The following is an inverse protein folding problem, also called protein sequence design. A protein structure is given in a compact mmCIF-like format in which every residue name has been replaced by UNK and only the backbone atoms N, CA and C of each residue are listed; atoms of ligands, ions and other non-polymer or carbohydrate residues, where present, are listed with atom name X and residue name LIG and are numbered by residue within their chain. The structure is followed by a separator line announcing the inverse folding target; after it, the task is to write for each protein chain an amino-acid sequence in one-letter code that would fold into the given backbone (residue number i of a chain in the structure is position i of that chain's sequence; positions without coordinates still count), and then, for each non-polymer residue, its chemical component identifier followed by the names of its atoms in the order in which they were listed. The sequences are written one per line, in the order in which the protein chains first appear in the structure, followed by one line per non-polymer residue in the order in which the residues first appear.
data_IF_057783323502
#
_entry.id   IF_057783323502
#
_cell.length_a   1.000
_cell.length_b   1.000
_cell.length_c   1.000
_cell.angle_alpha   90.00
_cell.angle_beta   90.00
_cell.angle_gamma   90.00
#
_symmetry.space_group_name_H-M   'P 1'
#
loop_
_entity.id
_entity.type
_entity.pdbx_description
1 polymer ?
#
# COMPACT_ATOMS: atom_id res chain seq x y z
N UNK A 1 15.43 -17.16 -7.80
CA UNK A 1 14.29 -18.13 -7.89
C UNK A 1 13.95 -18.77 -6.93
N UNK A 2 12.52 -18.36 -6.92
CA UNK A 2 11.66 -18.75 -5.62
C UNK A 2 10.52 -19.12 -6.23
N UNK A 3 10.00 -20.47 -5.54
CA UNK A 3 8.63 -20.92 -6.30
C UNK A 3 8.13 -21.14 -5.09
N UNK A 4 6.73 -20.36 -5.14
CA UNK A 4 5.44 -20.87 -4.20
C UNK A 4 4.16 -20.30 -4.87
N UNK A 5 3.87 -21.10 -5.82
CA UNK A 5 2.40 -20.93 -6.57
C UNK A 5 1.08 -20.81 -4.89
N UNK A 6 0.32 -20.11 -4.95
CA UNK A 6 -0.67 -20.34 -3.58
C UNK A 6 -1.86 -19.91 -4.95
N UNK A 7 -2.63 -20.32 -5.17
CA UNK A 7 -4.03 -20.32 -6.04
C UNK A 7 -4.74 -20.47 -5.63
N UNK A 8 -5.06 -19.17 -4.45
CA UNK A 8 -6.85 -19.51 -4.53
C UNK A 8 -7.66 -18.73 -5.58
N UNK A 9 -8.03 -19.99 -5.72
CA UNK A 9 -9.58 -20.09 -6.80
C UNK A 9 -10.67 -20.18 -6.04
N UNK A 10 -10.98 -18.61 -6.23
CA UNK A 10 -12.43 -18.25 -5.87
C UNK A 10 -13.50 -17.91 -6.75
N UNK A 11 -13.81 -19.20 -7.39
CA UNK A 11 -14.66 -19.10 -8.50
C UNK A 11 -16.15 -18.30 -8.19
N UNK A 12 -16.15 -16.95 -9.49
CA UNK A 12 -17.25 -16.25 -9.51
C UNK A 12 -17.67 -16.17 -11.17
N UNK A 13 -19.03 -16.92 -11.06
CA UNK A 13 -19.41 -17.26 -12.43
C UNK A 13 -19.54 -16.15 -13.21
N UNK A 14 -18.99 -15.71 -14.39
CA UNK A 14 -19.76 -14.86 -15.49
C UNK A 14 -18.10 -14.94 -16.58
N UNK A 15 -18.13 -16.13 -17.53
CA UNK A 15 -17.04 -16.27 -19.02
C UNK A 15 -16.17 -15.54 -19.30
N UNK A 16 -15.39 -14.76 -18.50
CA UNK A 16 -13.98 -13.86 -18.92
C UNK A 16 -12.94 -14.41 -17.96
N UNK A 17 -12.73 -16.03 -17.77
CA UNK A 17 -11.18 -16.05 -17.09
C UNK A 17 -10.04 -14.74 -18.11
N UNK A 18 -9.85 -13.90 -17.37
CA UNK A 18 -9.27 -12.95 -17.78
C UNK A 18 -8.24 -13.69 -16.69
N UNK A 19 -6.80 -14.48 -16.79
CA UNK A 19 -5.86 -14.93 -15.90
C UNK A 19 -5.66 -13.62 -15.27
N UNK A 20 -5.67 -13.59 -13.83
CA UNK A 20 -4.81 -12.54 -12.75
C UNK A 20 -3.43 -12.78 -13.52
N UNK A 21 -2.99 -12.35 -14.82
CA UNK A 21 -1.67 -11.57 -14.79
C UNK A 21 -1.21 -10.50 -14.22
N UNK A 22 -0.97 -10.78 -13.08
CA UNK A 22 0.53 -10.35 -12.18
C UNK A 22 1.33 -9.62 -12.32
N UNK A 23 0.65 -8.04 -13.29
CA UNK A 23 1.60 -7.43 -13.51
C UNK A 23 1.15 -6.34 -12.57
N UNK A 24 1.06 -6.42 -11.29
CA UNK A 24 0.53 -6.32 -10.58
C UNK A 24 0.27 -4.74 -9.61
N UNK A 25 1.51 -4.04 -10.14
CA UNK A 25 2.05 -2.33 -10.41
C UNK A 25 0.70 -1.68 -10.92
N UNK A 26 0.67 -1.93 -12.21
CA UNK A 26 0.17 -1.31 -13.18
C UNK A 26 -1.44 -1.10 -12.97
N UNK A 27 -2.16 -2.41 -12.63
CA UNK A 27 -3.68 -2.23 -12.60
C UNK A 27 -3.88 -1.83 -11.07
N UNK A 28 -2.97 -1.67 -9.99
CA UNK A 28 -3.76 -0.98 -8.74
C UNK A 28 -3.06 0.31 -8.96
N UNK A 29 -2.60 0.57 -9.62
CA UNK A 29 -2.26 2.01 -9.94
C UNK A 29 -3.95 3.04 -10.98
N UNK A 30 -4.07 1.91 -11.86
CA UNK A 30 -5.41 2.62 -12.34
C UNK A 30 -6.57 2.22 -11.61
N UNK A 31 -6.63 1.17 -10.45
CA UNK A 31 -7.72 1.26 -9.39
C UNK A 31 -7.75 2.20 -8.63
N UNK A 32 -6.75 2.51 -7.99
CA UNK A 32 -6.53 3.93 -7.24
C UNK A 32 -6.94 5.11 -8.11
N UNK A 33 -6.63 5.35 -8.67
CA UNK A 33 -7.06 6.91 -9.68
C UNK A 33 -8.55 6.66 -9.78
N UNK A 34 -9.35 5.05 -10.21
CA UNK A 34 -10.61 5.29 -10.22
C UNK A 34 -11.33 5.25 -9.23
N UNK A 35 -10.33 5.29 -8.05
CA UNK A 35 -10.70 5.51 -6.47
C UNK A 35 -10.92 6.58 -6.05
N UNK A 36 -10.05 7.68 -6.66
CA UNK A 36 -10.02 9.32 -6.73
C UNK A 36 -11.30 9.59 -6.59
N UNK A 37 -12.42 8.91 -6.92
CA UNK A 37 -13.67 9.46 -7.68
C UNK A 37 -14.63 8.35 -7.42
N UNK A 38 -14.47 7.18 -7.43
CA UNK A 38 -15.60 6.36 -7.31
C UNK A 38 -15.33 5.26 -5.80
N UNK A 39 -16.64 5.39 -5.27
CA UNK A 39 -16.37 4.67 -3.84
C UNK A 39 -16.71 3.03 -4.02
N UNK A 40 -16.93 2.52 -5.23
CA UNK A 40 -16.77 1.42 -5.95
C UNK A 40 -15.33 0.72 -5.60
N UNK A 41 -14.35 1.45 -6.64
CA UNK A 41 -13.29 1.42 -6.86
C UNK A 41 -12.25 1.30 -5.45
N UNK A 42 -12.40 2.28 -4.73
CA UNK A 42 -11.88 2.52 -3.04
C UNK A 42 -12.51 1.47 -2.43
N UNK A 43 -14.13 0.59 -2.50
CA UNK A 43 -13.84 -0.23 -1.50
C UNK A 43 -13.51 -1.60 -2.41
N UNK A 44 -12.42 -1.60 -3.67
CA UNK A 44 -12.47 -2.58 -3.96
C UNK A 44 -10.96 -2.77 -3.95
N UNK A 45 -10.12 -1.34 -3.67
CA UNK A 45 -8.75 -1.15 -3.66
C UNK A 45 -8.72 -1.70 -2.03
N UNK A 46 -9.49 -1.59 -1.10
CA UNK A 46 -9.83 -1.41 0.19
C UNK A 46 -9.70 -3.10 0.43
N UNK A 47 -10.35 -4.11 -0.55
CA UNK A 47 -10.41 -5.10 0.00
C UNK A 47 -9.38 -5.66 -0.52
N UNK A 48 -8.41 -5.45 -1.35
CA UNK A 48 -7.21 -6.25 -1.87
C UNK A 48 -6.28 -5.43 -0.45
N UNK A 49 -6.03 -4.18 -0.20
CA UNK A 49 -5.68 -3.76 1.35
C UNK A 49 -5.11 -4.98 2.11
N UNK A 50 -6.98 -5.54 2.81
CA UNK A 50 -7.26 -6.34 3.79
C UNK A 50 -6.58 -7.02 3.42
N UNK A 51 -6.56 -8.13 1.89
CA UNK A 51 -5.82 -9.26 1.67
C UNK A 51 -4.17 -9.40 1.89
N UNK A 52 -3.54 -7.81 2.59
CA UNK A 52 -2.12 -8.09 2.40
C UNK A 52 -1.29 -8.19 1.63
N UNK A 53 -2.19 -7.20 0.00
CA UNK A 53 -1.50 -6.89 -1.41
C UNK A 53 -0.80 -5.52 -0.80
N UNK A 54 0.36 -5.90 -0.18
CA UNK A 54 1.36 -4.54 -0.27
C UNK A 54 1.20 -3.18 -1.11
N UNK A 55 0.85 -3.53 -2.89
CA UNK A 55 0.98 -2.26 -3.33
C UNK A 55 -0.28 -1.51 -2.91
N UNK A 56 -1.82 -2.73 -3.40
CA UNK A 56 -2.71 -2.01 -2.69
C UNK A 56 -3.07 -1.25 -1.04
N UNK A 57 -2.36 -1.77 -0.76
CA UNK A 57 -2.07 -0.71 0.99
C UNK A 57 -1.06 -0.08 0.84
N UNK A 58 -0.03 0.24 0.02
CA UNK A 58 0.46 1.69 -0.40
C UNK A 58 -0.36 2.52 -1.32
N UNK A 59 -0.87 2.38 -2.30
CA UNK A 59 -1.53 3.11 -3.21
C UNK A 59 -3.10 3.60 -2.31
N UNK A 60 -3.69 2.53 -0.92
CA UNK A 60 -4.90 3.01 -0.68
C UNK A 60 -4.34 4.16 0.93
N UNK A 61 -2.94 3.98 1.18
CA UNK A 61 -1.97 5.07 1.98
C UNK A 61 -2.12 5.98 1.01
N UNK A 62 -1.59 6.39 -0.03
CA UNK A 62 -2.20 7.32 -0.90
C UNK A 62 -3.21 8.01 -0.84
N UNK A 63 -4.37 7.94 -1.05
CA UNK A 63 -5.51 8.14 -1.40
C UNK A 63 -5.84 8.69 0.29
N UNK A 64 -5.40 8.17 1.20
CA UNK A 64 -5.53 9.20 2.40
C UNK A 64 -4.57 9.96 2.92
N UNK A 65 -3.67 9.93 2.19
CA UNK A 65 -2.77 11.52 2.07
C UNK A 65 -2.82 12.39 1.97
N UNK A 66 -3.06 13.43 3.32
CA UNK A 66 -3.59 14.51 2.57
C UNK A 66 -2.44 15.94 1.95
N UNK A 67 -1.26 15.24 1.65
CA UNK A 67 0.00 15.81 0.89
C UNK A 67 -0.42 15.72 -0.46
N UNK A 68 -0.73 14.22 -0.74
CA UNK A 68 -1.01 14.34 -2.45
C UNK A 68 -2.51 14.62 -2.85
N UNK A 69 -3.57 14.82 -1.99
CA UNK A 69 -4.51 15.56 -2.77
C UNK A 69 -5.42 14.66 -3.47
N UNK A 70 -5.09 13.15 -3.42
CA UNK A 70 -5.78 12.30 -4.59
C UNK A 70 -7.44 11.90 -3.91
N UNK A 71 -7.28 11.44 -2.06
CA UNK A 71 -8.63 11.16 -1.94
C UNK A 71 -10.21 12.38 -1.51
N UNK A 72 -10.81 11.74 -3.10
CA UNK A 72 -11.67 12.90 -2.81
C UNK A 72 -13.60 11.92 -2.43
N UNK A 73 -13.35 10.67 -2.41
CA UNK A 73 -14.13 10.18 -2.13
C UNK A 73 -14.18 10.10 -0.49
N UNK A 74 -13.35 9.65 0.12
CA UNK A 74 -13.49 9.99 1.10
C UNK A 74 -12.14 11.00 1.79
N UNK A 75 -12.77 11.65 3.09
CA UNK A 75 -11.92 12.76 3.38
C UNK A 75 -10.26 12.10 4.08
N UNK A 76 -9.08 12.89 3.72
CA UNK A 76 -7.58 12.52 3.64
C UNK A 76 -7.49 12.48 5.27
N UNK A 77 -6.79 11.52 5.69
CA UNK A 77 -6.01 11.34 7.15
C UNK A 77 -4.99 10.71 7.55
N UNK A 78 -4.30 11.59 8.09
CA UNK A 78 -3.07 11.02 8.02
C UNK A 78 -2.55 10.05 8.93
N UNK A 79 -3.35 9.69 9.89
CA UNK A 79 -3.27 8.47 10.99
C UNK A 79 -3.57 7.48 9.84
N UNK A 80 -4.81 7.53 9.43
CA UNK A 80 -5.38 6.21 7.78
C UNK A 80 -3.71 6.11 6.99
N UNK A 81 -3.42 7.19 6.21
CA UNK A 81 -1.65 6.90 5.47
C UNK A 81 -0.60 6.64 6.13
N UNK A 82 -0.67 7.20 7.71
CA UNK A 82 0.70 6.74 8.08
C UNK A 82 0.61 5.14 8.58
N UNK A 83 -0.78 4.87 8.95
CA UNK A 83 -1.25 3.07 9.16
C UNK A 83 -0.73 2.04 7.90
N UNK A 84 -1.26 2.32 7.24
CA UNK A 84 -1.14 1.63 5.67
C UNK A 84 0.04 1.97 5.13
N UNK A 85 0.98 2.80 5.13
CA UNK A 85 2.21 2.73 4.76
C UNK A 85 3.27 2.16 5.65
N UNK A 86 3.02 1.98 7.12
CA UNK A 86 3.76 0.96 7.99
C UNK A 86 3.72 -0.25 7.61
N UNK A 87 2.59 -0.82 7.33
CA UNK A 87 1.80 -1.75 6.75
C UNK A 87 2.82 -2.55 5.97
N UNK A 88 3.11 -1.44 5.01
CA UNK A 88 4.13 -1.76 3.39
C UNK A 88 5.33 -1.92 3.70
N UNK A 89 6.20 -0.98 4.56
CA UNK A 89 7.48 -0.73 4.97
C UNK A 89 7.52 -1.87 6.49
N UNK A 90 7.44 -1.86 6.95
CA UNK A 90 7.27 -3.23 7.80
C UNK A 90 7.38 -4.99 6.92
N UNK A 91 8.01 -5.20 7.31
CA UNK A 91 8.73 -6.76 6.55
C UNK A 91 8.12 -7.27 8.01
N UNK A 92 8.42 -8.52 8.17
CA UNK A 92 6.92 -9.64 8.86
C UNK A 92 8.18 -9.81 10.28
N UNK A 93 9.38 -9.67 9.61
CA UNK A 93 11.08 -9.49 11.01
C UNK A 93 11.34 -8.60 11.13
N UNK A 94 10.64 -7.21 10.99
CA UNK A 94 11.63 -5.55 11.41
C UNK A 94 10.76 -5.02 12.27
N UNK A 95 10.87 -4.94 13.66
CA UNK A 95 9.73 -4.31 15.35
C UNK A 95 9.60 -2.59 14.30
N UNK A 96 8.75 -2.13 14.73
CA UNK A 96 8.49 -0.36 14.62
C UNK A 96 9.69 -0.06 15.32
N UNK A 97 10.59 -0.72 16.50
CA UNK A 97 11.88 -0.15 17.10
C UNK A 97 13.26 0.09 16.56
N UNK A 98 13.17 -0.99 15.07
CA UNK A 98 14.27 -0.59 14.43
C UNK A 98 14.14 0.92 13.57
N UNK A 99 13.51 1.55 13.84
CA UNK A 99 13.41 3.01 13.16
C UNK A 99 13.55 3.82 14.11
N UNK A 100 15.22 4.54 14.32
CA UNK A 100 14.86 5.65 15.53
C UNK A 100 15.08 6.00 15.00
N UNK A 101 15.31 7.08 13.77
CA UNK A 101 14.96 8.54 13.19
C UNK A 101 13.33 8.79 13.02
N UNK A 102 12.68 8.60 13.77
CA UNK A 102 11.30 9.30 14.59
C UNK A 102 11.89 10.55 14.65
N UNK A 103 13.18 10.49 15.21
CA UNK A 103 13.18 11.65 16.12
C UNK A 103 13.48 12.88 15.27
N UNK A 104 13.30 13.12 13.96
CA UNK A 104 13.72 13.92 12.83
C UNK A 104 12.13 14.46 12.24
N UNK A 105 10.54 13.46 12.47
CA UNK A 105 9.30 13.71 12.31
C UNK A 105 9.04 13.86 13.10
N UNK A 106 8.53 15.19 13.76
CA UNK A 106 7.99 15.66 14.35
C UNK A 106 6.54 16.18 14.51
N UNK A 107 6.01 15.74 12.97
CA UNK A 107 4.38 16.49 12.48
C UNK A 107 3.91 15.30 12.01
N UNK A 108 2.91 14.62 12.37
CA UNK A 108 2.11 13.54 11.17
C UNK A 108 2.65 13.91 9.77
N UNK A 109 2.76 15.16 9.37
CA UNK A 109 2.96 15.21 7.81
C UNK A 109 4.31 14.64 7.52
N UNK A 110 5.21 15.16 8.83
CA UNK A 110 6.59 14.09 8.09
C UNK A 110 6.55 13.01 8.18
N UNK A 111 5.85 12.50 9.60
CA UNK A 111 5.73 10.74 9.58
C UNK A 111 5.19 10.07 9.27
N UNK A 112 4.40 10.45 8.03
CA UNK A 112 3.60 9.99 6.81
C UNK A 112 4.47 10.04 5.67
N UNK A 113 5.64 10.61 5.19
CA UNK A 113 6.47 11.16 4.63
C UNK A 113 7.21 10.36 4.50
N UNK A 114 7.72 10.32 5.52
CA UNK A 114 8.89 9.18 5.77
C UNK A 114 8.57 7.98 5.63
N UNK A 115 7.55 7.70 6.20
CA UNK A 115 6.70 5.99 5.88
C UNK A 115 6.71 5.62 4.57
N UNK A 116 6.14 6.70 4.21
CA UNK A 116 5.87 6.48 2.40
C UNK A 116 6.80 6.14 1.73
N UNK A 117 8.11 7.02 2.04
CA UNK A 117 9.53 6.51 1.47
C UNK A 117 9.66 5.35 1.42
N UNK A 118 9.96 4.80 2.86
CA UNK A 118 10.70 3.35 3.40
C UNK A 118 9.19 2.60 2.36
N UNK A 119 8.00 2.58 2.58
CA UNK A 119 7.15 1.39 1.98
C UNK A 119 7.22 1.17 0.24
N UNK A 120 7.92 2.53 -0.14
CA UNK A 120 7.87 2.83 -1.54
C UNK A 120 9.20 1.93 -2.25
N UNK A 121 10.36 1.93 -1.30
CA UNK A 121 11.19 1.70 -0.98
C UNK A 121 11.46 -0.56 -1.29
N UNK A 122 10.31 -0.48 -0.08
CA UNK A 122 10.07 -2.06 0.16
C UNK A 122 9.39 -2.69 -1.12
N UNK A 123 8.42 -1.77 -1.68
CA UNK A 123 7.60 -2.18 -2.73
C UNK A 123 8.29 -2.15 -3.99
N UNK A 124 9.61 -1.44 -3.79
CA UNK A 124 10.79 -1.68 -4.97
C UNK A 124 11.11 -3.19 -5.48
N UNK A 125 11.62 -3.78 -4.21
CA UNK A 125 12.40 -4.94 -3.75
C UNK A 125 13.46 -4.58 -3.64
N UNK A 126 13.59 -3.15 -3.51
CA UNK A 126 15.18 -2.43 -3.30
C UNK A 126 14.73 -2.22 -1.60
N UNK A 127 15.13 -3.81 -0.59
CA UNK A 127 14.76 -3.58 1.02
C UNK A 127 16.57 -3.12 0.92
N UNK A 128 16.44 -1.98 0.52
CA UNK A 128 17.60 -0.98 1.53
C UNK A 128 17.21 -0.71 2.80
N UNK A 129 18.32 -1.62 3.61
CA UNK A 129 18.39 -1.40 4.86
C UNK A 129 18.58 0.01 5.49
N UNK A 130 18.26 0.98 4.92
CA UNK A 130 18.25 2.46 4.92
C UNK A 130 18.37 2.97 6.58
N UNK A 131 17.89 2.16 7.34
CA UNK A 131 17.83 1.80 9.06
C UNK A 131 18.15 0.64 9.29
N UNK A 132 19.68 -0.16 9.15
CA UNK A 132 19.97 -1.31 10.11
C UNK A 132 19.54 -1.18 11.04
N UNK A 133 18.57 -2.39 11.51
CA UNK A 133 18.75 -3.45 12.44
C UNK A 133 20.24 -4.07 11.76
#
# INVERSE_FOLDING_TARGET
MYPGKYTASIMLALGLTAPITSWAGGVLLHLRDQAEHSSTALQQLKQQAHTGDRAAQYYLGALYDPSLKLGHVEPANWNQALYWYQHVALSKNDPITCYPDKAVAHTPAQMTAWWRAEAEENLKGNDNDNGHC
#
